data_IF_551127236677
#
_entry.id   IF_551127236677
#
_cell.length_a   1.000
_cell.length_b   1.000
_cell.length_c   1.000
_cell.angle_alpha   90.00
_cell.angle_beta   90.00
_cell.angle_gamma   90.00
#
_symmetry.space_group_name_H-M   'P 1'
#
loop_
_entity.id
_entity.type
_entity.pdbx_description
1 polymer ?
#
# COMPACT_ATOMS: atom_id res chain seq x y z
N UNK A 1 8.19 33.16 -39.43
CA UNK A 1 9.03 32.84 -40.36
C UNK A 1 9.58 34.17 -40.23
N UNK A 2 11.05 33.57 -39.63
CA UNK A 2 11.90 34.97 -39.78
C UNK A 2 12.55 35.03 -41.34
N UNK A 3 11.87 35.91 -42.49
CA UNK A 3 12.60 35.84 -43.73
C UNK A 3 14.46 35.56 -43.12
N UNK A 4 14.65 35.05 -44.14
CA UNK A 4 15.85 34.67 -44.21
C UNK A 4 16.52 35.50 -45.76
N UNK A 5 17.00 36.32 -45.69
CA UNK A 5 17.38 36.71 -47.00
C UNK A 5 18.28 36.40 -47.85
N UNK A 6 17.66 35.77 -48.86
CA UNK A 6 17.47 34.83 -49.75
C UNK A 6 19.57 34.91 -50.60
N UNK A 7 20.26 35.48 -49.96
CA UNK A 7 21.56 35.43 -50.02
C UNK A 7 22.29 35.87 -49.40
N UNK A 8 22.85 35.81 -48.32
CA UNK A 8 23.41 35.80 -47.39
C UNK A 8 25.06 34.98 -47.43
N UNK A 9 25.66 35.55 -48.34
CA UNK A 9 26.92 35.21 -48.60
C UNK A 9 27.90 34.98 -47.50
N UNK A 10 28.80 33.66 -47.52
CA UNK A 10 29.66 33.76 -46.47
C UNK A 10 30.86 34.89 -45.90
N UNK A 11 30.69 35.68 -46.77
CA UNK A 11 31.60 37.50 -46.54
C UNK A 11 30.55 38.14 -46.09
N UNK A 12 29.26 38.15 -45.98
CA UNK A 12 28.08 39.00 -45.31
C UNK A 12 28.09 38.52 -44.24
N UNK A 13 28.10 37.23 -43.65
CA UNK A 13 27.91 36.63 -42.45
C UNK A 13 29.46 36.85 -41.43
N UNK A 14 30.76 36.90 -42.25
CA UNK A 14 31.92 36.72 -41.29
C UNK A 14 32.07 38.73 -40.60
N UNK A 15 31.69 39.33 -42.21
CA UNK A 15 31.09 40.85 -41.98
C UNK A 15 30.72 41.15 -40.77
N UNK A 16 29.42 40.90 -40.75
CA UNK A 16 28.43 40.96 -39.64
C UNK A 16 29.04 40.05 -38.49
N UNK A 17 29.33 39.31 -38.28
CA UNK A 17 29.71 38.66 -36.97
C UNK A 17 31.33 39.27 -36.42
N UNK A 18 31.77 40.06 -37.49
CA UNK A 18 33.23 40.68 -37.21
C UNK A 18 32.72 42.10 -36.33
N UNK A 19 31.42 42.82 -36.24
CA UNK A 19 30.64 44.05 -36.35
C UNK A 19 30.13 43.68 -34.85
N UNK A 20 29.25 42.33 -34.91
CA UNK A 20 28.89 42.16 -33.92
C UNK A 20 29.85 42.07 -32.60
N UNK A 21 31.42 41.29 -32.40
CA UNK A 21 31.81 41.00 -31.68
C UNK A 21 32.75 42.52 -31.41
N UNK A 22 33.07 43.10 -32.26
CA UNK A 22 33.42 44.49 -31.95
C UNK A 22 32.99 45.50 -31.39
N UNK A 23 31.29 44.85 -31.60
CA UNK A 23 30.32 45.89 -31.06
C UNK A 23 30.44 47.00 -31.58
N UNK A 24 30.25 46.98 -32.94
CA UNK A 24 30.05 48.49 -33.59
C UNK A 24 28.49 48.42 -33.69
N UNK A 25 27.76 47.51 -34.04
CA UNK A 25 26.12 47.49 -34.26
C UNK A 25 25.21 48.59 -33.46
N UNK A 26 24.54 48.70 -34.41
CA UNK A 26 23.06 49.36 -32.91
C UNK A 26 22.55 48.10 -32.45
N UNK A 27 22.13 49.27 -31.42
CA UNK A 27 21.02 48.17 -30.39
C UNK A 27 20.37 46.99 -31.31
N UNK A 28 19.41 47.58 -32.37
CA UNK A 28 18.50 46.83 -33.39
C UNK A 28 18.97 45.72 -33.99
N UNK A 29 20.07 46.44 -34.73
CA UNK A 29 20.73 44.82 -35.11
C UNK A 29 21.71 44.20 -34.56
N UNK A 30 22.05 44.79 -33.02
CA UNK A 30 22.68 43.21 -32.37
C UNK A 30 21.59 42.58 -31.44
N UNK A 31 20.40 42.76 -31.21
CA UNK A 31 19.21 42.19 -30.86
C UNK A 31 19.05 41.15 -32.09
N UNK A 32 18.64 41.68 -33.11
CA UNK A 32 18.62 40.60 -34.55
C UNK A 32 19.63 39.43 -34.54
N UNK A 33 20.53 40.03 -34.86
CA UNK A 33 22.03 39.14 -34.33
C UNK A 33 21.42 37.88 -33.35
N UNK A 34 21.10 38.54 -31.91
CA UNK A 34 21.07 37.45 -31.02
C UNK A 34 19.98 36.74 -30.99
N UNK A 35 19.06 37.37 -31.88
CA UNK A 35 17.79 36.26 -32.23
C UNK A 35 18.02 35.11 -33.16
N UNK A 36 19.07 35.53 -34.05
CA UNK A 36 19.65 34.61 -34.87
C UNK A 36 20.78 33.98 -34.64
N UNK A 37 21.74 34.21 -33.57
CA UNK A 37 22.42 33.20 -33.07
C UNK A 37 21.73 31.61 -32.37
N UNK A 38 20.20 31.88 -32.06
CA UNK A 38 19.53 30.79 -31.71
C UNK A 38 18.99 29.73 -31.95
N UNK A 39 19.20 30.17 -34.01
CA UNK A 39 18.88 29.01 -34.76
C UNK A 39 20.35 29.09 -35.63
N UNK A 40 21.20 30.16 -36.22
CA UNK A 40 21.71 30.28 -37.10
C UNK A 40 22.98 29.51 -36.73
N UNK A 41 23.48 28.44 -37.21
CA UNK A 41 24.91 27.35 -36.81
C UNK A 41 26.01 28.44 -37.70
N UNK A 42 26.19 28.70 -38.55
CA UNK A 42 26.85 29.43 -39.80
C UNK A 42 27.46 30.41 -38.98
N UNK A 43 26.24 31.46 -38.97
CA UNK A 43 26.64 32.63 -37.79
C UNK A 43 27.39 32.03 -36.05
N UNK A 44 26.73 31.44 -35.87
CA UNK A 44 27.76 30.96 -34.45
C UNK A 44 28.80 30.65 -35.19
N UNK A 45 29.67 30.10 -35.62
CA UNK A 45 30.84 29.67 -36.15
C UNK A 45 31.37 31.06 -36.24
N UNK A 46 31.07 31.98 -37.07
CA UNK A 46 31.56 33.04 -37.59
C UNK A 46 31.60 33.78 -36.11
N UNK A 47 31.17 34.42 -35.68
CA UNK A 47 30.78 35.22 -34.37
C UNK A 47 32.12 34.26 -33.50
N UNK A 48 31.91 32.51 -33.28
CA UNK A 48 33.25 31.85 -32.43
C UNK A 48 34.32 32.25 -32.82
N UNK A 49 34.97 32.45 -34.04
CA UNK A 49 36.06 32.39 -34.80
C UNK A 49 36.66 33.83 -34.70
N UNK A 50 35.62 34.81 -34.72
CA UNK A 50 36.23 36.71 -33.90
C UNK A 50 36.22 36.67 -32.61
N UNK A 51 35.21 35.96 -31.98
CA UNK A 51 35.76 36.27 -30.62
C UNK A 51 37.09 34.98 -30.17
N UNK A 52 37.47 33.86 -30.59
CA UNK A 52 38.92 33.03 -30.41
C UNK A 52 40.23 34.55 -30.83
N UNK A 53 39.69 35.08 -32.44
CA UNK A 53 40.96 35.60 -33.03
C UNK A 53 41.06 37.04 -31.81
N UNK A 54 39.97 37.49 -31.67
CA UNK A 54 40.28 38.91 -30.40
C UNK A 54 40.66 38.56 -29.44
N UNK A 55 40.09 37.32 -28.41
CA UNK A 55 40.71 37.05 -26.86
C UNK A 55 41.93 37.22 -26.89
N UNK A 56 43.01 37.02 -27.98
CA UNK A 56 44.32 36.95 -27.77
C UNK A 56 45.02 38.39 -27.81
N UNK A 57 44.12 39.19 -28.39
CA UNK A 57 44.24 40.78 -27.98
C UNK A 57 44.26 40.83 -26.55
N UNK A 58 43.72 40.43 -25.42
CA UNK A 58 43.35 40.90 -24.38
C UNK A 58 44.67 39.99 -23.25
N UNK A 59 45.24 39.69 -23.69
CA UNK A 59 46.53 38.99 -23.36
C UNK A 59 47.60 40.28 -23.38
N UNK A 60 47.41 41.08 -24.18
CA UNK A 60 48.46 42.15 -24.56
C UNK A 60 48.22 43.35 -22.65
N UNK A 61 46.80 43.29 -22.53
CA UNK A 61 46.30 44.17 -22.00
C UNK A 61 46.99 44.11 -20.41
N UNK A 62 47.44 45.35 -20.07
CA UNK A 62 48.01 45.31 -18.49
C UNK A 62 46.64 45.07 -17.33
N UNK A 63 46.99 43.96 -16.73
CA UNK A 63 45.65 43.82 -15.24
C UNK A 63 46.01 44.88 -14.69
N UNK A 64 44.42 45.17 -14.31
CA UNK A 64 43.75 46.07 -13.65
C UNK A 64 43.07 45.75 -12.76
N UNK A 65 43.79 45.66 -11.48
CA UNK A 65 42.85 45.15 -10.05
C UNK A 65 41.64 46.15 -9.28
N UNK A 66 40.55 45.07 -9.49
CA UNK A 66 39.29 45.32 -9.04
C UNK A 66 38.98 45.83 -7.77
N UNK A 67 38.14 46.72 -7.60
CA UNK A 67 38.06 46.92 -5.67
C UNK A 67 37.61 45.95 -5.30
N UNK A 68 37.64 45.75 -4.02
CA UNK A 68 37.58 44.34 -3.34
C UNK A 68 36.16 43.92 -2.93
N UNK A 69 35.33 45.18 -3.39
CA UNK A 69 33.82 45.07 -3.35
C UNK A 69 33.00 44.10 -4.33
N UNK A 70 33.62 44.25 -5.38
CA UNK A 70 32.99 43.99 -6.90
C UNK A 70 32.76 42.56 -6.98
N UNK A 71 33.79 42.03 -6.32
CA UNK A 71 33.16 40.38 -6.13
C UNK A 71 31.70 40.19 -5.95
N UNK A 72 31.49 40.74 -3.98
CA UNK A 72 30.88 40.70 -2.83
C UNK A 72 29.59 41.12 -3.77
N UNK A 73 29.75 42.08 -5.11
CA UNK A 73 28.26 42.74 -5.46
C UNK A 73 28.15 41.67 -7.02
N UNK A 74 28.92 41.25 -7.86
CA UNK A 74 27.94 39.92 -8.66
C UNK A 74 27.75 38.77 -8.06
N UNK A 75 27.99 38.17 -6.68
CA UNK A 75 27.51 37.59 -6.25
C UNK A 75 26.38 37.64 -5.67
N UNK A 76 26.30 38.62 -5.29
CA UNK A 76 24.74 39.23 -5.14
C UNK A 76 23.61 39.36 -5.94
N UNK A 77 24.24 39.87 -7.11
CA UNK A 77 23.43 40.46 -8.65
C UNK A 77 23.35 39.06 -9.00
N UNK A 78 24.01 37.77 -9.26
CA UNK A 78 23.58 36.79 -10.16
C UNK A 78 22.89 35.53 -9.07
N UNK A 79 22.71 36.11 -7.55
CA UNK A 79 22.06 35.52 -6.58
C UNK A 79 20.36 35.93 -6.64
N UNK A 80 20.36 37.05 -7.34
CA UNK A 80 19.25 37.93 -7.31
C UNK A 80 18.57 37.64 -8.50
N UNK A 81 19.35 37.18 -9.84
CA UNK A 81 18.68 36.68 -10.73
C UNK A 81 18.51 35.33 -11.02
N UNK A 82 19.19 34.76 -10.28
CA UNK A 82 18.73 33.38 -10.04
C UNK A 82 17.63 32.74 -9.02
N UNK A 83 17.43 33.81 -8.11
CA UNK A 83 16.15 33.94 -7.11
C UNK A 83 14.61 34.18 -8.45
N UNK A 84 13.97 33.05 -8.42
CA UNK A 84 12.88 33.33 -9.16
C UNK A 84 12.44 34.65 -8.47
N UNK A 85 11.92 35.74 -9.88
CA UNK A 85 11.63 37.19 -9.74
C UNK A 85 10.08 36.78 -8.77
N UNK A 86 9.90 37.18 -7.70
CA UNK A 86 8.90 37.17 -6.78
C UNK A 86 8.17 38.34 -7.61
N UNK A 87 7.89 38.58 -8.90
CA UNK A 87 7.28 39.42 -9.55
C UNK A 87 5.46 39.13 -8.99
N UNK A 88 5.48 40.48 -8.35
CA UNK A 88 4.14 40.90 -7.37
C UNK A 88 2.82 39.54 -8.18
N UNK A 89 3.16 38.51 -6.69
CA UNK A 89 2.26 37.96 -6.61
C UNK A 89 1.19 37.64 -7.36
N UNK A 90 0.54 37.79 -8.38
CA UNK A 90 -1.20 37.39 -9.20
C UNK A 90 -1.43 36.59 -7.96
N UNK A 91 -2.75 36.76 -7.03
CA UNK A 91 -3.14 35.93 -6.47
C UNK A 91 -3.65 34.50 -7.07
N UNK A 92 -2.31 33.66 -7.37
CA UNK A 92 -3.60 32.14 -8.29
C UNK A 92 -3.49 31.66 -6.90
N UNK A 93 -4.60 30.80 -6.67
CA UNK A 93 -5.03 30.11 -5.51
C UNK A 93 -4.11 29.00 -5.52
N UNK A 94 -3.43 28.78 -4.83
CA UNK A 94 -2.45 27.71 -4.51
C UNK A 94 -3.88 26.58 -4.19
N UNK A 95 -3.84 25.80 -4.87
CA UNK A 95 -4.60 24.65 -5.20
C UNK A 95 -4.46 23.73 -3.71
N UNK A 96 -4.73 23.50 -3.22
CA UNK A 96 -4.98 22.33 -1.61
C UNK A 96 -3.79 21.04 -2.15
N UNK A 97 -4.07 21.10 -2.91
CA UNK A 97 -3.30 20.04 -3.50
C UNK A 97 -1.91 20.14 -3.73
N UNK A 98 -1.60 21.54 -3.68
CA UNK A 98 0.11 21.87 -3.50
C UNK A 98 0.99 22.22 -2.32
N UNK A 99 0.36 22.06 -1.21
CA UNK A 99 0.52 22.29 -0.24
C UNK A 99 1.45 21.20 0.27
N UNK A 100 2.75 21.89 0.78
CA UNK A 100 3.95 20.77 1.09
C UNK A 100 2.85 19.80 2.57
N UNK A 101 2.77 20.94 3.60
CA UNK A 101 1.87 20.58 4.95
C UNK A 101 1.02 19.48 5.18
N UNK A 102 0.12 19.44 3.28
CA UNK A 102 -1.28 18.12 3.02
C UNK A 102 -0.01 17.09 3.12
N UNK A 103 0.90 16.99 2.37
CA UNK A 103 1.60 15.63 1.39
C UNK A 103 2.29 15.34 2.45
N UNK A 104 2.81 15.96 3.84
CA UNK A 104 3.46 15.43 5.25
C UNK A 104 2.74 14.90 5.91
N UNK A 105 1.09 15.48 6.11
CA UNK A 105 0.19 14.84 7.20
C UNK A 105 -0.14 13.71 6.34
N UNK A 106 -0.36 13.38 5.31
CA UNK A 106 -1.00 12.11 4.74
C UNK A 106 0.14 11.15 5.24
N UNK A 107 1.53 11.47 4.72
CA UNK A 107 2.47 10.54 4.56
C UNK A 107 2.79 9.75 6.43
N UNK A 108 2.33 10.48 6.96
CA UNK A 108 2.27 10.50 8.27
C UNK A 108 1.00 9.59 8.73
N UNK A 109 -0.37 9.90 8.86
CA UNK A 109 -1.41 9.22 8.76
C UNK A 109 -0.83 7.76 7.92
N UNK A 110 -0.97 7.55 7.13
CA UNK A 110 -0.39 6.48 5.67
C UNK A 110 0.16 5.30 6.75
N UNK A 111 1.59 6.08 7.45
CA UNK A 111 3.02 5.23 8.27
C UNK A 111 1.99 4.40 9.48
N UNK A 112 1.26 5.81 10.36
CA UNK A 112 0.58 5.42 11.48
C UNK A 112 -0.62 4.36 11.21
N UNK A 113 -1.24 4.48 10.07
CA UNK A 113 -2.55 3.19 9.70
C UNK A 113 -1.62 2.12 9.30
N UNK A 114 -0.44 1.69 8.82
CA UNK A 114 0.16 1.09 8.28
C UNK A 114 0.92 0.13 9.66
N UNK A 115 1.17 0.82 10.76
CA UNK A 115 1.76 0.26 12.14
C UNK A 115 0.05 -0.38 12.97
N UNK A 116 -0.61 0.55 12.90
CA UNK A 116 -1.92 0.06 13.69
C UNK A 116 -2.57 -1.34 12.98
N UNK A 117 -2.72 -1.10 11.42
CA UNK A 117 -2.90 -2.47 10.88
C UNK A 117 -1.70 -3.68 10.83
N UNK A 118 -0.80 -3.59 10.80
CA UNK A 118 0.37 -4.25 11.30
C UNK A 118 0.00 -4.61 12.56
N UNK A 119 0.01 -4.04 13.35
CA UNK A 119 -0.02 -4.55 15.04
C UNK A 119 -1.34 -5.32 15.09
N UNK A 120 -2.16 -4.61 14.58
CA UNK A 120 -3.74 -5.28 14.51
C UNK A 120 -3.44 -6.65 14.06
N UNK A 121 -2.89 -6.78 12.95
CA UNK A 121 -2.26 -8.14 12.04
C UNK A 121 -1.84 -9.50 13.36
N UNK A 122 -0.51 -8.44 13.94
CA UNK A 122 0.27 -8.99 14.48
C UNK A 122 -0.61 -10.20 16.14
N UNK A 123 -1.85 -9.31 16.82
CA UNK A 123 -2.60 -9.77 17.42
C UNK A 123 -3.80 -10.54 17.18
N UNK A 124 -4.37 -10.98 15.92
CA UNK A 124 -5.04 -11.57 14.93
C UNK A 124 -4.09 -13.18 15.43
N UNK A 125 -4.05 -14.09 16.51
CA UNK A 125 -3.63 -15.85 16.14
C UNK A 125 -4.87 -16.31 16.06
N UNK A 126 -4.36 -16.57 14.86
CA UNK A 126 -5.38 -17.96 14.48
C UNK A 126 -5.04 -19.08 15.30
N UNK A 127 -5.83 -19.06 16.48
CA UNK A 127 -5.54 -19.92 17.37
C UNK A 127 -5.68 -21.30 16.59
N UNK A 128 -4.85 -22.19 16.82
CA UNK A 128 -4.44 -23.57 16.12
C UNK A 128 -5.21 -24.53 17.21
N UNK A 129 -5.81 -25.67 16.00
CA UNK A 129 -7.49 -26.46 17.11
C UNK A 129 -5.77 -27.30 17.74
N UNK A 130 -6.42 -27.42 19.02
CA UNK A 130 -5.27 -28.40 20.17
C UNK A 130 -6.68 -29.70 19.83
N UNK A 131 -7.47 -29.88 20.27
CA UNK A 131 -8.35 -31.13 19.36
C UNK A 131 -9.15 -31.07 18.38
N UNK A 132 -8.91 -32.48 17.87
CA UNK A 132 -9.97 -32.49 16.14
C UNK A 132 -10.57 -33.66 16.71
N UNK A 133 -11.97 -33.74 16.62
CA UNK A 133 -13.15 -34.92 16.56
C UNK A 133 -13.75 -34.92 15.16
N UNK A 134 -13.43 -36.08 14.69
CA UNK A 134 -14.30 -36.11 13.29
C UNK A 134 -15.55 -37.12 14.23
N UNK A 135 -16.80 -36.92 13.70
CA UNK A 135 -18.02 -37.66 13.55
C UNK A 135 -18.47 -38.29 12.42
N UNK A 136 -18.52 -39.81 12.63
CA UNK A 136 -18.85 -40.45 11.74
C UNK A 136 -20.43 -40.82 11.69
N UNK A 137 -20.79 -41.23 10.99
CA UNK A 137 -22.21 -42.40 10.77
C UNK A 137 -22.19 -43.59 11.23
N UNK A 138 -22.59 -44.15 12.22
CA UNK A 138 -22.45 -45.56 12.67
C UNK A 138 -22.24 -46.89 11.49
N UNK A 139 -23.40 -46.43 10.64
CA UNK A 139 -23.79 -47.35 9.61
C UNK A 139 -22.50 -47.53 8.21
N UNK A 140 -22.15 -46.47 7.59
CA UNK A 140 -21.20 -46.31 6.94
C UNK A 140 -19.83 -45.65 7.43
N UNK A 141 -19.58 -45.25 8.69
CA UNK A 141 -18.55 -44.44 8.55
C UNK A 141 -17.86 -43.43 7.82
N UNK A 142 -19.31 -42.74 7.23
CA UNK A 142 -19.15 -41.45 6.48
C UNK A 142 -18.79 -40.25 7.36
N UNK A 143 -18.23 -39.27 7.38
CA UNK A 143 -17.84 -38.64 8.23
C UNK A 143 -18.59 -37.32 7.65
N UNK A 144 -19.75 -36.76 8.64
CA UNK A 144 -21.00 -35.97 8.75
C UNK A 144 -20.35 -34.16 9.08
N UNK A 145 -19.73 -34.38 10.54
CA UNK A 145 -19.09 -33.67 10.88
C UNK A 145 -17.58 -33.60 11.57
N UNK A 146 -17.07 -31.88 11.99
CA UNK A 146 -15.63 -32.22 12.64
C UNK A 146 -15.94 -31.25 13.77
N UNK A 147 -15.38 -31.14 14.82
CA UNK A 147 -14.95 -30.48 16.11
C UNK A 147 -13.60 -30.23 15.80
N UNK A 148 -13.67 -28.82 16.02
CA UNK A 148 -12.59 -28.24 16.61
C UNK A 148 -12.24 -27.60 17.72
N UNK A 149 -11.43 -27.83 18.68
CA UNK A 149 -10.93 -27.13 19.97
C UNK A 149 -10.15 -26.23 19.43
N UNK A 150 -9.96 -24.90 19.24
CA UNK A 150 -8.63 -23.87 18.77
C UNK A 150 -8.39 -23.36 20.89
N UNK A 151 -9.31 -23.74 21.36
CA UNK A 151 -9.13 -23.25 23.30
C UNK A 151 -9.79 -24.61 23.31
N UNK A 152 -9.39 -24.48 25.46
CA UNK A 152 -10.09 -25.76 25.98
C UNK A 152 -11.50 -25.19 26.43
N UNK A 153 -11.94 -24.12 26.03
CA UNK A 153 -12.98 -23.55 26.68
C UNK A 153 -13.79 -23.21 25.65
N UNK A 154 -14.11 -23.74 24.60
CA UNK A 154 -14.19 -23.47 23.03
C UNK A 154 -15.04 -24.84 22.40
N UNK A 155 -15.50 -25.15 21.75
CA UNK A 155 -15.83 -25.94 20.73
C UNK A 155 -16.65 -25.28 19.43
N UNK A 156 -16.18 -25.88 18.40
CA UNK A 156 -16.65 -25.65 17.05
C UNK A 156 -17.03 -26.90 16.36
N UNK A 157 -18.81 -27.25 16.52
CA UNK A 157 -18.64 -27.92 15.68
C UNK A 157 -19.39 -27.94 13.94
N UNK A 158 -18.66 -28.06 13.15
CA UNK A 158 -18.61 -27.46 11.98
C UNK A 158 -19.42 -28.91 10.96
N UNK A 159 -20.20 -28.83 10.04
CA UNK A 159 -21.05 -29.73 9.22
C UNK A 159 -19.93 -30.13 7.73
N UNK A 160 -19.68 -30.76 7.58
CA UNK A 160 -19.25 -31.43 6.33
C UNK A 160 -20.20 -31.77 5.01
N UNK A 161 -21.30 -31.93 5.39
CA UNK A 161 -22.00 -31.99 4.35
C UNK A 161 -23.70 -31.47 4.70
N UNK A 162 -24.29 -31.66 4.11
CA UNK A 162 -26.10 -31.33 4.35
C UNK A 162 -26.69 -33.13 5.03
N UNK A 163 -26.64 -32.63 6.51
CA UNK A 163 -27.64 -34.08 6.75
C UNK A 163 -29.18 -33.55 6.72
N UNK A 164 -29.78 -34.38 6.20
CA UNK A 164 -31.41 -33.91 5.84
C UNK A 164 -31.95 -34.53 7.47
N UNK A 165 -32.76 -33.32 8.12
CA UNK A 165 -33.11 -33.54 9.65
C UNK A 165 -34.52 -33.67 9.05
N UNK A 166 -35.54 -34.38 9.52
CA UNK A 166 -37.26 -34.77 9.58
C UNK A 166 -37.79 -32.87 10.42
N UNK A 167 -38.65 -32.57 9.60
CA UNK A 167 -38.97 -31.28 10.34
C UNK A 167 -39.68 -31.60 11.87
N UNK A 168 -40.24 -32.65 12.56
CA UNK A 168 -40.49 -32.53 13.65
C UNK A 168 -39.02 -33.53 14.56
N UNK A 169 -37.92 -33.04 13.99
CA UNK A 169 -37.19 -33.56 14.72
C UNK A 169 -35.90 -32.57 15.04
N UNK A 170 -34.56 -32.80 15.76
CA UNK A 170 -33.78 -31.69 15.78
C UNK A 170 -32.44 -32.64 16.59
N UNK A 171 -31.25 -32.17 15.68
CA UNK A 171 -29.80 -32.96 16.14
C UNK A 171 -29.70 -32.07 17.34
N UNK A 172 -29.62 -33.11 18.69
CA UNK A 172 -28.86 -32.70 19.81
C UNK A 172 -26.98 -33.74 19.86
N UNK A 173 -26.38 -32.66 20.44
CA UNK A 173 -24.79 -32.56 20.73
C UNK A 173 -24.84 -32.89 21.82
N UNK A 174 -23.95 -33.81 22.35
CA UNK A 174 -23.81 -34.38 23.78
C UNK A 174 -22.07 -34.70 23.33
N UNK A 175 -21.63 -34.65 24.72
CA UNK A 175 -20.39 -35.11 25.54
C UNK A 175 -20.23 -35.73 26.49
N UNK A 176 -19.07 -36.44 26.55
CA UNK A 176 -18.78 -37.64 28.35
C UNK A 176 -17.71 -37.91 27.64
N UNK A 177 -17.10 -37.81 29.51
CA UNK A 177 -15.67 -38.52 29.56
C UNK A 177 -15.57 -38.93 30.01
N UNK A 178 -14.72 -39.49 30.80
CA UNK A 178 -14.20 -40.98 31.15
C UNK A 178 -14.71 -40.41 32.96
N UNK A 179 -14.68 -41.16 33.51
CA UNK A 179 -15.61 -40.80 35.20
C UNK A 179 -16.65 -40.30 35.38
N UNK A 180 -17.01 -39.23 34.34
CA UNK A 180 -18.28 -38.39 34.39
C UNK A 180 -19.71 -39.63 34.65
N UNK A 181 -20.58 -38.77 35.31
CA UNK A 181 -22.20 -39.14 35.82
C UNK A 181 -22.71 -39.87 34.72
N UNK A 182 -22.66 -39.09 33.58
CA UNK A 182 -23.79 -38.65 32.32
C UNK A 182 -23.28 -38.18 31.14
N UNK A 183 -23.54 -38.45 29.92
CA UNK A 183 -23.80 -37.54 29.23
C UNK A 183 -23.91 -35.95 29.89
N UNK A 184 -23.68 -34.81 29.03
CA UNK A 184 -24.20 -33.44 28.77
C UNK A 184 -24.21 -32.92 27.69
N UNK A 185 -25.43 -32.37 27.47
CA UNK A 185 -25.90 -31.94 26.03
C UNK A 185 -25.18 -30.36 25.99
N UNK A 186 -24.79 -30.23 24.97
CA UNK A 186 -24.07 -29.32 24.21
C UNK A 186 -24.98 -28.24 23.68
N UNK A 187 -25.82 -28.68 23.26
CA UNK A 187 -27.66 -27.89 22.90
C UNK A 187 -27.66 -28.34 21.38
N UNK A 188 -28.75 -27.63 21.05
CA UNK A 188 -29.17 -27.88 19.94
C UNK A 188 -28.43 -27.69 18.66
N UNK A 189 -28.59 -28.64 17.60
CA UNK A 189 -27.91 -28.60 16.07
C UNK A 189 -28.82 -28.26 14.92
N UNK A 190 -28.16 -26.83 14.51
CA UNK A 190 -29.00 -26.54 12.72
C UNK A 190 -28.54 -27.66 11.66
N UNK A 191 -28.71 -28.05 11.12
CA UNK A 191 -28.27 -28.20 9.63
C UNK A 191 -27.40 -27.42 9.25
N UNK A 192 -26.20 -27.48 8.52
CA UNK A 192 -25.75 -26.81 7.71
C UNK A 192 -25.32 -25.82 8.37
N UNK A 193 -25.08 -25.31 9.32
CA UNK A 193 -24.66 -24.00 10.67
C UNK A 193 -23.79 -24.56 11.52
N UNK A 194 -22.62 -23.93 11.87
CA UNK A 194 -21.61 -24.20 12.53
C UNK A 194 -22.19 -23.80 13.68
N UNK A 195 -21.86 -24.29 14.68
CA UNK A 195 -22.20 -24.76 16.24
C UNK A 195 -21.07 -24.34 16.85
N UNK A 196 -20.73 -23.31 17.88
CA UNK A 196 -19.95 -22.47 18.72
C UNK A 196 -20.48 -22.92 20.46
N UNK A 197 -20.04 -23.81 20.84
CA UNK A 197 -20.22 -23.98 22.43
C UNK A 197 -18.93 -23.81 23.35
N UNK A 198 -19.61 -22.93 24.54
CA UNK A 198 -18.80 -22.42 25.42
C UNK A 198 -18.68 -23.47 26.54
N UNK A 199 -17.34 -24.12 26.23
CA UNK A 199 -17.16 -24.72 28.01
C UNK A 199 -17.23 -24.08 28.86
N UNK A 200 -17.48 -22.72 29.34
CA UNK A 200 -17.48 -22.36 30.41
C UNK A 200 -17.80 -23.14 31.81
N UNK A 201 -19.10 -23.43 31.50
CA UNK A 201 -19.45 -24.16 32.64
C UNK A 201 -19.25 -26.32 32.55
N UNK A 202 -18.53 -26.61 31.66
CA UNK A 202 -17.82 -27.89 31.07
C UNK A 202 -16.17 -28.20 31.58
N UNK A 203 -16.12 -29.27 31.89
CA UNK A 203 -14.59 -29.51 32.66
C UNK A 203 -13.74 -29.17 31.09
N UNK A 204 -12.52 -29.49 31.39
CA UNK A 204 -11.60 -28.97 30.14
C UNK A 204 -12.05 -30.60 29.57
N UNK A 205 -11.07 -30.37 28.47
CA UNK A 205 -11.42 -31.01 27.01
C UNK A 205 -10.36 -32.02 27.47
N UNK A 206 -10.84 -33.74 27.49
CA UNK A 206 -10.10 -34.89 27.67
C UNK A 206 -9.79 -35.93 26.16
N UNK A 207 -8.04 -36.05 26.30
CA UNK A 207 -8.38 -37.00 25.49
C UNK A 207 -9.13 -38.15 25.29
N UNK A 208 -9.41 -38.81 24.31
CA UNK A 208 -10.70 -39.90 24.18
C UNK A 208 -12.04 -39.46 24.36
N UNK A 209 -12.35 -38.69 24.79
CA UNK A 209 -13.50 -37.45 25.10
C UNK A 209 -14.60 -38.21 24.16
N UNK A 210 -15.59 -38.34 24.82
CA UNK A 210 -16.78 -38.94 23.82
C UNK A 210 -17.51 -37.82 23.36
N UNK A 211 -18.13 -37.71 22.01
CA UNK A 211 -18.66 -36.46 21.38
C UNK A 211 -20.12 -37.59 20.42
N UNK A 212 -20.82 -36.95 20.37
CA UNK A 212 -22.44 -37.61 19.50
C UNK A 212 -23.32 -36.53 19.39
N UNK A 213 -23.97 -36.98 17.97
CA UNK A 213 -25.11 -36.42 17.91
C UNK A 213 -26.24 -37.28 17.78
N UNK A 214 -27.37 -36.83 18.27
CA UNK A 214 -28.49 -38.06 18.57
C UNK A 214 -29.84 -37.26 17.60
N UNK A 215 -30.50 -38.09 17.19
CA UNK A 215 -32.03 -37.62 16.63
C UNK A 215 -33.01 -37.21 17.82
N UNK A 216 -33.01 -36.06 18.09
CA UNK A 216 -34.60 -35.98 19.36
C UNK A 216 -35.46 -35.38 18.83
N UNK A 217 -36.43 -35.40 19.81
CA UNK A 217 -37.49 -34.50 19.67
C UNK A 217 -37.08 -32.84 19.45
N UNK A 218 -37.84 -32.28 18.62
CA UNK A 218 -37.58 -30.72 18.19
C UNK A 218 -37.23 -29.70 19.46
N UNK A 219 -37.42 -29.86 20.80
CA UNK A 219 -36.93 -29.54 21.70
C UNK A 219 -35.96 -30.11 22.78
N UNK A 220 -35.19 -31.07 22.08
CA UNK A 220 -34.11 -31.73 22.45
C UNK A 220 -35.05 -33.34 23.84
N UNK A 221 -33.93 -33.57 24.32
CA UNK A 221 -34.20 -35.06 25.03
C UNK A 221 -34.84 -34.20 26.39
N UNK A 222 -35.88 -34.65 26.99
CA UNK A 222 -36.72 -34.41 27.99
C UNK A 222 -36.03 -35.11 29.55
N UNK A 223 -35.02 -35.88 29.06
CA UNK A 223 -34.41 -36.43 30.55
C UNK A 223 -32.81 -35.67 31.02
N UNK A 224 -32.37 -34.82 29.91
CA UNK A 224 -31.00 -34.49 30.18
C UNK A 224 -30.04 -35.56 29.69
N UNK A 225 -30.40 -36.67 28.88
CA UNK A 225 -29.95 -37.79 28.69
C UNK A 225 -30.22 -37.91 26.88
N UNK A 226 -28.95 -38.57 25.81
CA UNK A 226 -29.20 -39.18 24.86
C UNK A 226 -30.59 -40.00 24.97
N UNK A 227 -31.99 -39.97 24.47
CA UNK A 227 -32.77 -40.65 23.81
C UNK A 227 -33.34 -41.22 22.61
N UNK A 228 -33.09 -40.35 21.53
CA UNK A 228 -32.91 -40.60 20.17
C UNK A 228 -31.49 -41.36 19.60
N UNK A 229 -31.68 -42.08 18.09
CA UNK A 229 -30.76 -42.55 17.72
C UNK A 229 -29.51 -41.92 17.61
N UNK A 230 -28.34 -42.66 17.63
CA UNK A 230 -27.03 -41.88 17.17
C UNK A 230 -26.97 -42.04 15.75
N UNK A 231 -26.87 -40.89 15.13
CA UNK A 231 -26.47 -39.88 13.83
C UNK A 231 -24.82 -40.26 13.74
N UNK A 232 -24.50 -39.60 14.86
CA UNK A 232 -22.63 -39.53 14.18
C UNK A 232 -22.45 -39.49 15.68
N UNK A 233 -20.83 -40.15 15.99
CA UNK A 233 -20.15 -40.39 16.66
C UNK A 233 -18.56 -40.18 16.56
N UNK A 234 -17.96 -40.04 17.76
CA UNK A 234 -16.44 -39.63 17.51
C UNK A 234 -15.56 -39.50 18.64
N UNK A 235 -14.13 -39.51 18.61
CA UNK A 235 -13.56 -39.28 20.22
C UNK A 235 -12.47 -38.50 20.00
N UNK A 236 -11.90 -37.71 20.85
CA UNK A 236 -11.30 -36.26 20.82
C UNK A 236 -9.60 -37.01 20.49
N UNK A 237 -8.84 -36.04 19.63
CA UNK A 237 -7.58 -36.25 19.39
C UNK A 237 -6.97 -35.35 19.35
N UNK A 238 -5.97 -35.53 20.57
CA UNK A 238 -5.11 -34.13 20.62
C UNK A 238 -3.88 -34.08 19.46
N UNK A 239 -4.44 -32.89 18.84
CA UNK A 239 -3.57 -32.70 17.72
C UNK A 239 -1.87 -32.02 18.15
N UNK A 240 -0.88 -32.57 17.92
CA UNK A 240 0.62 -31.86 18.00
C UNK A 240 1.07 -30.39 17.68
#
# INVERSE_FOLDING_TARGET
>A
MIDRPTDETPQALDELASEYVLGTLSAEQRAEVQQRLRSDIALRNAVDSWERRLLGLTELAEPQTPSAHLWQRIERSVNTLSRPSSTTRAITPVTWWNRLPLWRGLTGAGLAASLLLGALLLTQTTAKPTYLVVLVAPQDKAPGWVIQASNPREIQLIPLGVVEVPADKALEFWTKAEGWQGPVSLGLVKPGQTLSVALDKLPPLEPNQLFELTLENPNGSPIGKPTGPIQFIGRAVKVL
#
